data_IF_662641205611
#
_entry.id   IF_662641205611
#
_cell.length_a   1.000
_cell.length_b   1.000
_cell.length_c   1.000
_cell.angle_alpha   90.00
_cell.angle_beta   90.00
_cell.angle_gamma   90.00
#
_symmetry.space_group_name_H-M   'P 1'
#
loop_
_entity.id
_entity.type
_entity.pdbx_description
1 polymer ?
#
# COMPACT_ATOMS: atom_id res chain seq x y z
N UNK A 1 -21.64 -43.94 3.78
CA UNK A 1 -21.77 -42.28 4.13
C UNK A 1 -22.11 -41.71 2.62
N UNK A 2 -22.83 -40.75 2.23
CA UNK A 2 -23.21 -40.44 0.94
C UNK A 2 -22.35 -39.55 0.14
N UNK A 3 -22.42 -39.28 -0.48
CA UNK A 3 -21.00 -37.81 -1.24
C UNK A 3 -21.49 -36.73 -0.22
N UNK A 4 -22.55 -36.61 -0.21
CA UNK A 4 -23.01 -35.04 0.25
C UNK A 4 -22.44 -35.54 1.72
N UNK A 5 -22.37 -36.37 2.65
CA UNK A 5 -21.89 -36.24 4.07
C UNK A 5 -20.70 -35.80 3.89
N UNK A 6 -19.60 -36.16 3.21
CA UNK A 6 -17.95 -36.07 3.12
C UNK A 6 -18.19 -34.97 2.19
N UNK A 7 -18.71 -34.30 1.82
CA UNK A 7 -18.54 -32.77 0.53
C UNK A 7 -19.14 -31.36 2.18
N UNK A 8 -19.84 -31.83 2.90
CA UNK A 8 -20.46 -30.87 3.99
C UNK A 8 -19.40 -31.13 4.58
N UNK A 9 -18.75 -31.74 5.03
CA UNK A 9 -17.91 -32.22 5.97
C UNK A 9 -16.64 -31.02 5.94
N UNK A 10 -16.05 -31.45 4.51
CA UNK A 10 -15.16 -30.94 4.05
C UNK A 10 -15.16 -29.39 3.80
N UNK A 11 -16.52 -28.84 3.11
CA UNK A 11 -16.90 -27.14 3.05
C UNK A 11 -17.17 -26.43 3.90
N UNK A 12 -17.20 -27.05 5.56
CA UNK A 12 -18.01 -26.86 6.81
C UNK A 12 -16.34 -26.46 7.22
N UNK A 13 -15.48 -27.16 7.00
CA UNK A 13 -14.30 -26.63 7.80
C UNK A 13 -13.32 -26.19 6.45
N UNK A 14 -13.27 -25.70 5.50
CA UNK A 14 -13.15 -24.74 4.84
C UNK A 14 -13.53 -23.68 5.17
N UNK A 15 -14.66 -23.40 4.92
CA UNK A 15 -15.40 -22.33 5.25
C UNK A 15 -15.39 -21.81 6.84
N UNK A 16 -14.93 -22.59 7.71
CA UNK A 16 -14.53 -22.31 9.07
C UNK A 16 -13.15 -21.70 9.15
N UNK A 17 -12.38 -22.47 8.25
CA UNK A 17 -11.06 -22.00 8.45
C UNK A 17 -10.74 -21.04 7.55
N UNK A 18 -11.84 -20.56 6.54
CA UNK A 18 -11.17 -19.17 5.72
C UNK A 18 -12.00 -18.46 6.76
N UNK A 19 -13.31 -18.56 7.25
CA UNK A 19 -13.89 -17.46 8.44
C UNK A 19 -12.43 -17.22 9.57
N UNK A 20 -12.12 -17.93 10.16
CA UNK A 20 -10.97 -18.07 11.26
C UNK A 20 -10.19 -16.94 10.57
N UNK A 21 -9.03 -17.08 9.03
CA UNK A 21 -8.53 -16.23 8.87
C UNK A 21 -8.83 -15.14 8.70
N UNK A 22 -9.80 -14.99 7.90
CA UNK A 22 -10.79 -13.34 7.68
C UNK A 22 -10.62 -12.41 9.36
N UNK A 23 -10.72 -13.63 10.34
CA UNK A 23 -11.22 -13.05 11.74
C UNK A 23 -9.84 -12.53 12.40
N UNK A 24 -8.78 -13.56 11.57
CA UNK A 24 -7.80 -13.11 12.85
C UNK A 24 -6.57 -11.90 12.05
N UNK A 25 -7.01 -11.43 10.80
CA UNK A 25 -6.86 -10.14 10.02
C UNK A 25 -7.29 -9.21 10.30
N UNK A 26 -8.31 -8.88 10.95
CA UNK A 26 -9.27 -7.65 11.22
C UNK A 26 -8.58 -7.41 12.68
N UNK A 27 -7.66 -6.75 12.94
CA UNK A 27 -7.58 -6.51 13.94
C UNK A 27 -8.17 -4.73 13.78
N UNK A 28 -9.15 -5.05 14.50
CA UNK A 28 -10.11 -4.11 14.10
C UNK A 28 -11.84 -4.32 15.17
N UNK A 29 -12.05 -3.85 16.16
CA UNK A 29 -12.90 -4.49 16.99
C UNK A 29 -13.96 -4.43 16.20
N UNK A 30 -14.27 -3.63 15.22
CA UNK A 30 -15.92 -3.24 14.57
C UNK A 30 -16.55 -4.23 13.85
N UNK A 31 -15.09 -5.06 13.17
CA UNK A 31 -15.93 -5.95 11.83
C UNK A 31 -16.40 -6.89 12.22
N UNK A 32 -15.39 -7.55 13.31
CA UNK A 32 -16.05 -9.28 13.94
C UNK A 32 -17.41 -9.39 14.14
N UNK A 33 -17.92 -8.18 14.76
CA UNK A 33 -19.51 -8.46 15.29
C UNK A 33 -20.25 -8.02 13.51
N UNK A 34 -19.97 -7.71 12.96
CA UNK A 34 -20.89 -7.02 11.80
C UNK A 34 -20.51 -9.02 11.13
N UNK A 35 -19.19 -9.39 11.14
CA UNK A 35 -19.40 -10.62 9.81
C UNK A 35 -20.23 -12.42 11.16
N UNK A 36 -20.35 -11.68 12.41
CA UNK A 36 -21.01 -12.53 13.27
C UNK A 36 -22.79 -12.80 12.77
N UNK A 37 -23.06 -11.45 13.08
CA UNK A 37 -24.30 -11.00 12.33
C UNK A 37 -24.45 -11.75 11.09
N UNK A 38 -23.65 -11.37 10.26
CA UNK A 38 -24.08 -11.62 8.90
C UNK A 38 -24.29 -13.34 8.80
N UNK A 39 -23.61 -13.75 9.21
CA UNK A 39 -23.68 -15.34 9.25
C UNK A 39 -25.51 -15.85 9.93
N UNK A 40 -25.43 -15.10 10.89
CA UNK A 40 -26.92 -15.27 11.93
C UNK A 40 -28.37 -14.48 11.39
N UNK A 41 -27.98 -13.94 10.32
CA UNK A 41 -29.08 -12.90 9.54
C UNK A 41 -28.94 -13.37 8.14
N UNK A 42 -28.54 -14.47 7.44
CA UNK A 42 -29.18 -15.31 6.21
C UNK A 42 -29.62 -16.42 6.45
N UNK A 43 -30.07 -16.94 8.05
CA UNK A 43 -30.85 -17.76 8.08
C UNK A 43 -32.32 -17.43 8.98
N UNK A 44 -32.82 -15.98 8.92
CA UNK A 44 -33.88 -15.84 8.74
C UNK A 44 -34.38 -14.20 7.91
N UNK A 45 -35.58 -14.48 7.46
CA UNK A 45 -36.38 -13.30 6.68
C UNK A 45 -35.41 -12.82 5.22
N UNK A 46 -35.98 -12.93 4.04
CA UNK A 46 -37.06 -12.78 3.69
C UNK A 46 -38.25 -11.33 4.33
N UNK A 47 -38.19 -10.94 3.01
CA UNK A 47 -38.94 -9.63 2.94
C UNK A 47 -38.70 -8.60 3.97
N UNK A 48 -38.25 -7.34 3.15
CA UNK A 48 -38.87 -6.12 3.22
C UNK A 48 -37.66 -5.02 2.60
N UNK A 49 -38.21 -3.54 2.08
CA UNK A 49 -37.59 -2.93 0.99
C UNK A 49 -36.58 -1.64 1.60
N UNK A 50 -35.77 -1.01 0.67
CA UNK A 50 -34.68 -0.14 1.53
C UNK A 50 -35.01 1.48 1.03
N UNK A 51 -35.29 1.92 2.36
CA UNK A 51 -35.47 3.36 1.92
C UNK A 51 -34.10 4.18 1.70
N UNK A 52 -34.58 4.94 0.54
CA UNK A 52 -33.03 6.00 0.64
C UNK A 52 -33.10 7.22 0.85
N UNK A 53 -33.03 8.09 2.00
CA UNK A 53 -33.11 9.29 2.26
C UNK A 53 -32.01 10.12 1.36
N UNK A 54 -32.40 11.13 0.93
CA UNK A 54 -31.71 12.23 -0.14
C UNK A 54 -31.53 13.69 0.53
N UNK A 55 -30.48 13.94 1.19
CA UNK A 55 -30.39 15.05 1.58
C UNK A 55 -29.94 16.32 1.16
N UNK A 56 -30.52 17.26 0.36
CA UNK A 56 -30.39 18.56 -0.70
C UNK A 56 -30.12 19.89 0.21
N UNK A 57 -28.90 20.53 -0.10
CA UNK A 57 -28.40 21.86 0.30
C UNK A 57 -28.48 22.77 -0.49
N UNK A 58 -28.75 23.85 0.10
CA UNK A 58 -29.02 25.33 -0.68
C UNK A 58 -27.68 26.17 -0.36
N UNK A 59 -27.20 27.04 -1.50
CA UNK A 59 -26.51 27.93 -1.64
C UNK A 59 -26.57 29.33 -1.15
N UNK A 60 -25.73 29.82 -0.26
CA UNK A 60 -26.33 31.54 -0.32
C UNK A 60 -24.07 31.97 -0.10
N UNK A 61 -23.85 32.80 -1.24
CA UNK A 61 -23.62 33.88 -1.53
C UNK A 61 -22.79 34.87 -0.82
N UNK A 62 -22.48 36.14 -1.67
CA UNK A 62 -20.97 36.56 -1.81
C UNK A 62 -20.53 37.40 -0.99
N UNK A 63 -19.44 37.93 -0.66
CA UNK A 63 -18.62 39.28 -0.65
C UNK A 63 -18.56 40.07 0.49
N UNK A 64 -17.25 40.33 1.31
CA UNK A 64 -17.18 41.45 1.86
C UNK A 64 -16.23 42.14 0.65
N UNK A 65 -16.53 43.77 0.91
CA UNK A 65 -15.49 45.17 0.19
C UNK A 65 -15.10 45.74 1.55
N UNK A 66 -13.53 46.09 1.10
CA UNK A 66 -12.80 46.71 1.46
C UNK A 66 -12.98 48.02 2.10
N UNK A 67 -13.25 48.56 3.30
CA UNK A 67 -12.95 49.70 3.68
C UNK A 67 -12.40 50.96 3.73
N UNK A 68 -11.95 52.20 3.44
CA UNK A 68 -11.09 52.95 3.20
C UNK A 68 -11.98 53.99 3.92
N UNK A 69 -10.72 54.21 4.82
CA UNK A 69 -11.22 55.22 6.11
C UNK A 69 -10.67 56.86 5.55
N UNK A 70 -11.90 57.63 5.92
CA UNK A 70 -11.14 59.41 5.29
C UNK A 70 -10.28 59.69 6.31
N UNK A 71 -9.42 60.59 6.57
CA UNK A 71 -8.98 61.57 7.45
C UNK A 71 -9.14 62.92 7.01
N UNK A 72 -10.28 63.83 8.06
CA UNK A 72 -10.01 65.14 7.67
C UNK A 72 -8.94 65.99 7.91
N UNK A 73 -8.83 66.70 6.99
CA UNK A 73 -8.15 68.25 7.08
C UNK A 73 -8.87 69.54 7.30
N UNK A 74 -8.41 70.37 7.69
CA UNK A 74 -8.81 71.71 7.95
C UNK A 74 -8.81 72.71 7.23
N UNK A 75 -9.64 73.77 6.71
CA UNK A 75 -9.57 74.16 5.46
C UNK A 75 -9.00 75.73 5.93
N UNK A 76 -7.60 76.16 4.70
CA UNK A 76 -6.85 77.21 5.04
C UNK A 76 -6.70 77.61 3.61
N UNK A 77 -6.96 79.65 3.54
CA UNK A 77 -7.31 80.09 2.18
C UNK A 77 -6.03 79.96 1.81
N UNK A 78 -6.06 80.02 0.35
CA UNK A 78 -5.24 80.38 -0.71
C UNK A 78 -4.37 79.35 -1.46
N UNK A 79 -4.71 79.27 -2.62
CA UNK A 79 -4.26 78.59 -3.53
C UNK A 79 -2.92 78.55 -4.02
N UNK A 80 -1.64 77.37 -3.00
CA UNK A 80 -0.79 77.16 -3.68
C UNK A 80 -0.91 75.42 -3.49
N UNK A 81 -0.42 74.93 -4.53
CA UNK A 81 0.05 73.39 -4.45
C UNK A 81 1.18 73.37 -3.93
N UNK A 82 0.54 72.29 -2.69
CA UNK A 82 1.44 71.66 -2.20
C UNK A 82 2.26 70.06 -2.65
N UNK A 83 3.33 70.63 -3.20
CA UNK A 83 4.01 69.68 -4.12
C UNK A 83 4.97 68.34 -3.03
N UNK A 84 4.47 68.01 -2.41
CA UNK A 84 5.20 66.37 -1.97
C UNK A 84 5.82 65.52 -2.75
N UNK A 85 6.64 66.43 -2.90
CA UNK A 85 7.91 65.26 -3.65
C UNK A 85 8.31 64.23 -2.55
N UNK A 86 8.03 63.30 -2.56
CA UNK A 86 8.52 61.88 -2.54
C UNK A 86 9.52 61.70 -3.22
N UNK A 87 10.60 62.08 -2.44
CA UNK A 87 11.71 61.76 -3.53
C UNK A 87 11.72 60.23 -3.61
N UNK A 88 10.97 59.44 -4.52
CA UNK A 88 11.18 58.12 -5.22
C UNK A 88 12.64 57.57 -5.73
N UNK A 89 13.28 57.60 -4.68
CA UNK A 89 14.44 56.82 -5.05
C UNK A 89 14.57 55.47 -6.44
N UNK A 90 15.11 56.64 -7.38
CA UNK A 90 14.82 55.83 -9.24
C UNK A 90 15.43 54.07 -8.37
N UNK A 91 14.69 53.05 -8.96
CA UNK A 91 14.90 51.81 -8.65
C UNK A 91 16.55 51.23 -9.45
N UNK A 92 16.89 50.97 -8.39
CA UNK A 92 18.45 50.45 -8.80
C UNK A 92 18.24 49.26 -9.35
N UNK A 93 19.09 48.92 -10.51
CA UNK A 93 18.86 47.72 -10.97
C UNK A 93 19.33 46.63 -10.29
N UNK A 94 18.99 45.05 -10.51
CA UNK A 94 18.90 44.13 -9.44
C UNK A 94 20.91 43.75 -9.26
N UNK A 95 21.39 44.15 -10.28
CA UNK A 95 23.09 43.87 -10.49
C UNK A 95 23.35 44.73 -9.79
N UNK A 96 23.56 45.64 -9.23
CA UNK A 96 23.92 47.06 -8.52
C UNK A 96 23.78 46.93 -6.93
N UNK A 97 22.66 46.38 -6.61
CA UNK A 97 21.78 45.96 -5.27
C UNK A 97 23.04 44.86 -4.90
N UNK A 98 22.70 43.56 -5.71
CA UNK A 98 24.02 42.16 -5.34
C UNK A 98 25.37 42.90 -5.58
N UNK A 99 25.64 43.23 -6.27
CA UNK A 99 26.85 43.91 -6.27
C UNK A 99 27.51 44.38 -4.82
N UNK A 100 26.56 45.45 -4.90
CA UNK A 100 26.58 46.38 -3.10
C UNK A 100 26.77 44.94 -1.82
N UNK A 101 25.69 44.35 -2.06
CA UNK A 101 25.50 43.46 -0.93
C UNK A 101 27.16 42.44 -0.89
N UNK A 102 27.12 41.73 -1.87
CA UNK A 102 28.22 41.11 -2.02
C UNK A 102 29.89 40.82 -1.97
N UNK A 103 30.09 42.30 -2.00
CA UNK A 103 31.38 43.13 -1.96
C UNK A 103 32.47 42.40 -0.50
N UNK A 104 31.78 42.46 0.56
CA UNK A 104 32.50 42.15 1.64
C UNK A 104 31.42 40.50 2.53
N UNK A 105 30.58 40.17 1.17
CA UNK A 105 29.60 38.65 1.97
C UNK A 105 30.90 37.85 2.02
N UNK A 106 30.83 37.17 3.34
CA UNK A 106 31.39 35.59 3.61
C UNK A 106 30.74 34.43 3.69
N UNK A 107 30.53 33.81 2.82
CA UNK A 107 29.70 32.89 3.26
C UNK A 107 30.16 31.30 3.85
N UNK A 108 31.45 31.61 3.86
CA UNK A 108 31.72 30.55 4.95
C UNK A 108 31.20 30.72 6.56
N UNK A 109 30.85 32.07 6.87
CA UNK A 109 30.22 32.72 8.33
C UNK A 109 28.82 32.11 8.48
N UNK A 110 28.48 31.56 9.68
CA UNK A 110 27.15 31.52 9.97
C UNK A 110 26.42 32.42 10.20
N UNK A 111 25.03 32.72 9.77
CA UNK A 111 24.33 33.92 9.41
C UNK A 111 24.10 34.85 10.71
N UNK A 112 24.19 34.28 12.05
CA UNK A 112 24.06 34.59 13.62
C UNK A 112 25.56 35.28 13.66
N UNK A 113 26.55 33.88 13.31
CA UNK A 113 27.69 34.89 14.17
C UNK A 113 28.38 36.28 14.12
N UNK A 114 27.62 37.03 12.88
CA UNK A 114 27.77 38.55 12.43
C UNK A 114 27.27 39.38 13.45
N UNK A 115 25.78 39.19 14.36
CA UNK A 115 25.37 39.68 14.83
C UNK A 115 25.91 39.54 16.76
N UNK A 116 26.68 38.64 16.57
CA UNK A 116 27.51 37.81 17.75
C UNK A 116 28.75 39.04 18.30
N UNK A 117 29.19 39.70 17.18
CA UNK A 117 30.12 40.85 17.39
C UNK A 117 30.09 42.48 18.00
N UNK A 118 28.06 42.62 17.95
CA UNK A 118 28.11 43.73 18.44
C UNK A 118 27.41 43.65 19.99
N UNK A 119 26.54 42.33 19.91
CA UNK A 119 25.98 42.55 21.14
C UNK A 119 26.00 40.86 21.62
N UNK A 120 27.11 41.07 22.65
CA UNK A 120 26.77 39.80 23.55
C UNK A 120 25.99 38.54 23.67
N UNK A 121 24.94 38.68 22.80
CA UNK A 121 23.90 37.59 22.89
C UNK A 121 24.51 36.64 21.85
N UNK A 122 25.55 35.62 22.09
CA UNK A 122 26.12 34.45 21.63
C UNK A 122 25.25 33.33 21.42
N UNK A 123 23.83 33.32 20.95
CA UNK A 123 22.70 32.20 21.25
C UNK A 123 21.88 32.23 20.53
N UNK A 124 22.04 33.18 19.67
CA UNK A 124 20.52 32.83 18.14
C UNK A 124 21.12 31.57 17.29
N UNK A 125 20.23 29.92 17.33
CA UNK A 125 20.10 29.61 16.51
C UNK A 125 19.81 30.52 15.34
N UNK A 126 20.22 29.89 13.78
CA UNK A 126 19.64 30.04 12.70
C UNK A 126 18.38 29.15 12.35
N UNK A 127 17.18 29.85 12.38
CA UNK A 127 15.76 29.07 12.10
C UNK A 127 15.72 28.55 11.04
N UNK A 128 15.72 27.73 10.58
CA UNK A 128 15.87 27.24 8.92
C UNK A 128 14.34 26.75 8.69
N UNK A 129 13.10 27.11 8.34
CA UNK A 129 11.95 26.63 8.14
C UNK A 129 12.13 25.83 6.72
N UNK A 130 11.77 24.43 6.75
CA UNK A 130 11.35 23.50 5.68
C UNK A 130 10.58 23.15 5.45
N UNK A 131 10.16 23.27 3.74
CA UNK A 131 8.50 22.81 2.78
C UNK A 131 9.23 21.97 2.00
N UNK A 132 8.53 20.86 1.89
CA UNK A 132 8.83 19.54 0.86
C UNK A 132 8.00 19.27 -0.02
N UNK A 133 8.14 19.27 -1.32
CA UNK A 133 6.99 19.03 -2.65
C UNK A 133 7.31 17.39 -3.04
N UNK A 134 6.72 16.68 -2.83
CA UNK A 134 7.35 15.29 -3.15
C UNK A 134 5.95 15.28 -4.99
N UNK A 135 7.32 15.06 -5.75
CA UNK A 135 7.09 14.97 -7.19
C UNK A 135 6.98 13.57 -7.59
N UNK A 136 7.58 12.39 -7.31
CA UNK A 136 7.56 11.18 -7.51
C UNK A 136 7.78 10.35 -6.60
N UNK A 137 7.66 8.96 -6.46
CA UNK A 137 7.63 8.08 -5.57
C UNK A 137 7.73 6.65 -6.01
N UNK A 138 8.71 5.72 -6.08
CA UNK A 138 8.71 4.53 -5.95
C UNK A 138 9.66 3.48 -5.25
N UNK A 139 8.72 3.07 -4.63
CA UNK A 139 8.87 2.19 -3.93
C UNK A 139 9.54 0.04 -4.16
N UNK A 140 10.44 0.06 -3.61
CA UNK A 140 10.97 -1.35 -3.59
C UNK A 140 11.37 -2.00 -1.99
N UNK A 141 11.67 -3.07 -2.26
CA UNK A 141 11.10 -3.88 -1.04
C UNK A 141 12.03 -3.47 0.26
N UNK A 142 13.25 -3.11 0.10
CA UNK A 142 14.54 -2.26 1.56
C UNK A 142 14.14 -0.62 0.95
N UNK A 143 14.18 -0.26 -0.22
CA UNK A 143 14.34 1.37 -0.16
C UNK A 143 13.28 1.89 -1.29
N UNK A 144 12.94 3.21 -1.16
CA UNK A 144 12.17 4.23 -1.73
C UNK A 144 12.51 4.84 -2.78
N UNK A 145 12.53 5.21 -3.54
CA UNK A 145 12.96 6.50 -4.64
C UNK A 145 11.89 7.43 -4.27
N UNK A 146 12.65 8.68 -4.30
CA UNK A 146 11.73 9.59 -3.72
C UNK A 146 12.26 10.84 -4.97
N UNK A 147 11.72 11.71 -5.72
CA UNK A 147 12.06 13.38 -6.21
C UNK A 147 11.26 14.08 -5.82
N UNK A 148 11.85 14.80 -5.06
CA UNK A 148 11.47 16.00 -4.28
C UNK A 148 11.82 17.12 -4.75
N UNK A 149 11.09 18.35 -4.30
CA UNK A 149 11.67 19.72 -3.98
C UNK A 149 11.60 20.16 -3.00
N UNK A 150 13.09 20.58 -2.47
CA UNK A 150 13.08 20.73 -1.11
C UNK A 150 13.20 22.61 -1.26
N UNK A 151 12.43 23.00 0.21
CA UNK A 151 12.60 24.77 -0.06
C UNK A 151 12.82 24.65 1.25
N UNK A 152 13.92 25.29 1.67
CA UNK A 152 14.10 25.65 3.02
C UNK A 152 14.41 27.43 2.88
N UNK A 153 14.11 28.00 4.14
CA UNK A 153 13.92 29.58 4.37
C UNK A 153 14.43 30.00 5.78
N UNK A 154 14.95 30.83 5.86
CA UNK A 154 16.16 31.62 7.03
C UNK A 154 16.11 32.72 6.93
N UNK A 155 16.50 33.35 7.94
CA UNK A 155 16.79 35.11 7.49
C UNK A 155 18.55 35.22 7.88
N UNK A 156 18.69 36.23 6.58
CA UNK A 156 20.64 36.76 6.52
C UNK A 156 20.27 38.17 6.89
N UNK A 157 20.64 38.52 8.46
CA UNK A 157 20.57 40.02 8.03
C UNK A 157 21.95 40.81 7.32
N UNK A 158 22.46 40.13 6.93
CA UNK A 158 23.85 41.07 5.87
C UNK A 158 23.53 40.77 4.23
N UNK A 159 22.31 39.94 3.97
CA UNK A 159 21.28 39.98 3.03
C UNK A 159 20.44 41.01 2.96
N UNK A 160 20.43 41.72 3.69
CA UNK A 160 19.07 42.94 3.79
C UNK A 160 19.18 44.03 2.58
N UNK A 161 18.94 43.94 1.72
CA UNK A 161 18.85 45.17 0.44
C UNK A 161 17.94 46.38 0.60
N UNK A 162 16.73 45.72 1.76
CA UNK A 162 15.86 46.85 1.68
C UNK A 162 16.61 48.23 2.53
N UNK A 163 18.02 47.82 3.31
CA UNK A 163 18.83 49.26 3.44
C UNK A 163 19.28 50.16 2.12
N UNK A 164 18.97 49.56 1.07
CA UNK A 164 19.34 50.29 -0.11
C UNK A 164 17.99 51.15 -0.81
N UNK A 165 16.90 50.90 -0.35
CA UNK A 165 15.44 51.85 -0.51
C UNK A 165 14.82 51.31 -1.26
N UNK A 166 15.34 49.84 -1.63
CA UNK A 166 14.45 49.29 -2.92
C UNK A 166 13.14 48.59 -2.44
N UNK A 167 12.51 48.80 -3.40
CA UNK A 167 10.54 48.42 -3.13
C UNK A 167 10.14 46.88 -3.65
N UNK A 168 11.51 46.24 -4.44
CA UNK A 168 11.21 45.07 -4.84
C UNK A 168 10.94 44.01 -3.47
N UNK A 169 9.58 43.08 -3.99
CA UNK A 169 9.15 42.24 -3.09
C UNK A 169 10.44 41.21 -2.96
N UNK A 170 11.58 40.73 -4.11
CA UNK A 170 12.39 39.81 -3.76
C UNK A 170 13.41 40.10 -5.19
N UNK A 171 14.84 39.44 -5.31
CA UNK A 171 15.48 39.48 -5.85
C UNK A 171 16.03 37.85 -5.98
N UNK A 172 16.32 37.37 -7.31
CA UNK A 172 16.92 36.17 -7.88
C UNK A 172 18.01 36.51 -7.78
N UNK A 173 19.01 35.54 -7.17
CA UNK A 173 19.83 35.65 -6.85
C UNK A 173 20.87 34.76 -8.23
N UNK A 174 21.36 35.46 -9.22
CA UNK A 174 22.17 34.46 -10.21
C UNK A 174 23.26 33.42 -9.40
N UNK A 175 23.81 32.11 -10.18
CA UNK A 175 24.58 31.11 -9.84
C UNK A 175 25.89 31.95 -9.37
N UNK A 176 26.34 33.10 -9.75
CA UNK A 176 27.77 32.97 -9.43
C UNK A 176 28.24 34.05 -8.18
N UNK A 177 26.76 34.22 -7.37
CA UNK A 177 27.25 34.81 -6.10
C UNK A 177 27.18 33.86 -5.20
N UNK A 178 27.93 33.44 -4.45
CA UNK A 178 27.99 32.30 -3.34
C UNK A 178 27.15 32.94 -1.94
N UNK A 179 26.49 32.33 -1.57
CA UNK A 179 25.80 32.73 -0.14
C UNK A 179 25.91 31.31 1.04
N UNK A 180 25.89 31.58 1.73
CA UNK A 180 26.01 30.78 3.18
C UNK A 180 24.61 29.95 3.03
N UNK A 181 24.86 28.17 3.14
CA UNK A 181 23.77 27.51 2.88
C UNK A 181 23.76 26.52 4.65
N UNK A 182 22.62 26.00 5.05
CA UNK A 182 22.58 25.08 5.77
C UNK A 182 23.01 24.04 5.35
N UNK A 183 23.90 23.02 5.96
CA UNK A 183 24.90 21.66 5.46
C UNK A 183 23.31 20.78 5.91
N UNK A 184 22.69 20.52 5.20
CA UNK A 184 21.18 19.83 5.25
C UNK A 184 21.87 18.47 5.19
N UNK A 185 21.48 17.15 5.46
CA UNK A 185 21.08 16.08 5.06
C UNK A 185 20.22 15.19 5.23
N UNK A 186 19.83 14.26 4.87
CA UNK A 186 18.98 12.94 4.89
C UNK A 186 19.13 11.90 5.87
N UNK A 187 19.76 11.70 7.11
CA UNK A 187 19.79 10.56 7.70
C UNK A 187 19.98 9.30 7.13
N UNK A 188 18.89 8.80 6.91
CA UNK A 188 18.57 6.93 6.05
C UNK A 188 19.21 7.44 4.47
N UNK A 189 19.57 7.94 3.84
CA UNK A 189 20.18 8.64 2.32
C UNK A 189 21.22 7.04 2.24
N UNK A 190 20.74 6.57 1.00
CA UNK A 190 21.51 5.27 0.39
C UNK A 190 22.30 5.98 -0.89
N UNK A 191 21.88 7.36 -1.81
CA UNK A 191 22.61 8.23 -2.65
C UNK A 191 21.30 9.14 -2.94
N UNK A 192 21.55 10.18 -2.83
CA UNK A 192 21.09 11.40 -3.85
C UNK A 192 22.04 12.26 -5.14
N UNK A 193 21.29 12.43 -5.86
CA UNK A 193 21.16 13.57 -7.00
C UNK A 193 20.77 14.60 -7.08
N UNK A 194 21.44 16.17 -7.09
CA UNK A 194 20.91 17.14 -7.22
C UNK A 194 20.47 17.36 -9.13
N UNK A 195 19.26 17.73 -9.08
CA UNK A 195 19.13 18.05 -10.74
C UNK A 195 20.13 18.50 -11.39
N UNK A 196 20.44 18.76 -12.75
CA UNK A 196 21.43 19.73 -13.50
C UNK A 196 20.87 19.32 -14.99
N UNK A 197 20.50 20.20 -15.40
CA UNK A 197 19.71 20.09 -16.74
C UNK A 197 20.20 21.28 -17.29
N UNK A 198 20.74 21.39 -17.81
CA UNK A 198 21.60 22.51 -18.64
C UNK A 198 21.95 23.64 -17.69
N UNK A 199 21.77 24.24 -16.17
CA UNK A 199 21.88 24.24 -15.29
C UNK A 199 21.78 23.94 -13.87
N UNK A 200 22.38 24.62 -13.07
CA UNK A 200 21.53 24.12 -11.66
C UNK A 200 20.33 24.07 -11.05
N UNK A 201 19.77 23.15 -10.96
CA UNK A 201 18.16 23.28 -10.60
C UNK A 201 17.49 23.62 -9.18
N UNK A 202 18.22 24.80 -8.92
CA UNK A 202 18.57 25.87 -8.16
C UNK A 202 17.62 26.85 -8.03
N UNK A 203 16.94 27.52 -7.07
CA UNK A 203 16.75 28.74 -7.14
C UNK A 203 16.75 29.23 -5.83
N UNK A 204 17.20 30.65 -5.47
CA UNK A 204 17.70 31.18 -4.66
C UNK A 204 16.89 33.37 -4.52
N UNK A 205 15.91 33.36 -3.97
CA UNK A 205 15.55 34.50 -3.47
C UNK A 205 16.13 35.52 -2.37
N UNK A 206 16.00 36.44 -2.46
CA UNK A 206 15.98 37.36 -1.66
C UNK A 206 15.10 38.28 -1.36
N UNK A 207 14.12 38.28 -0.22
CA UNK A 207 13.20 39.02 0.15
C UNK A 207 14.34 40.68 0.96
N UNK A 208 13.66 41.61 1.22
CA UNK A 208 13.93 42.69 1.28
C UNK A 208 14.44 43.28 2.96
N UNK A 209 13.92 42.10 3.74
CA UNK A 209 14.57 41.75 5.32
C UNK A 209 15.78 40.68 5.45
N UNK A 210 16.31 40.65 4.14
CA UNK A 210 17.18 39.22 4.38
C UNK A 210 17.13 38.12 4.57
N UNK A 211 15.58 37.69 4.44
CA UNK A 211 14.77 36.45 4.03
C UNK A 211 15.57 35.55 2.88
N UNK A 212 16.22 34.54 3.10
CA UNK A 212 16.55 33.84 2.01
C UNK A 212 15.47 32.63 1.90
N UNK A 213 14.77 32.53 0.22
CA UNK A 213 14.52 31.31 -0.07
C UNK A 213 15.52 30.68 -0.52
N UNK A 214 15.61 29.40 -0.61
CA UNK A 214 16.12 28.10 -1.09
C UNK A 214 15.44 27.42 -1.78
N UNK A 215 15.35 27.02 -2.87
CA UNK A 215 14.28 25.76 -3.34
C UNK A 215 15.56 24.82 -4.37
N UNK A 216 15.38 23.63 -4.24
CA UNK A 216 16.01 22.83 -5.16
C UNK A 216 15.55 21.62 -5.28
N UNK A 217 15.64 20.64 -6.99
CA UNK A 217 15.07 19.58 -6.82
C UNK A 217 15.98 18.20 -6.72
N UNK A 218 15.52 17.37 -6.00
CA UNK A 218 16.91 16.12 -5.31
C UNK A 218 15.98 14.66 -5.84
N UNK A 219 16.86 14.24 -6.20
CA UNK A 219 16.18 12.64 -6.43
C UNK A 219 17.11 12.36 -4.97
N UNK A 220 16.39 11.27 -4.68
CA UNK A 220 16.92 10.28 -3.06
C UNK A 220 16.38 8.98 -2.97
N UNK A 221 17.75 7.94 -2.94
CA UNK A 221 17.65 6.68 -2.47
C UNK A 221 17.48 6.30 -1.11
N UNK A 222 16.20 6.23 -0.49
CA UNK A 222 16.40 6.11 0.92
C UNK A 222 16.18 4.70 1.48
N UNK A 223 16.59 4.46 2.51
CA UNK A 223 16.81 3.29 3.51
C UNK A 223 14.60 3.11 3.89
N UNK A 224 14.09 2.19 3.91
CA UNK A 224 12.74 2.11 4.31
C UNK A 224 12.38 0.88 4.86
N UNK A 225 12.61 0.25 6.46
CA UNK A 225 12.02 -0.48 6.80
C UNK A 225 10.30 -1.34 7.03
N UNK A 226 10.31 -2.06 5.50
CA UNK A 226 8.67 -2.76 5.55
C UNK A 226 8.23 -3.66 6.78
N UNK A 227 7.38 -3.97 6.99
CA UNK A 227 6.48 -4.64 7.33
C UNK A 227 5.28 -5.84 6.42
N UNK A 228 6.01 -6.90 6.19
CA UNK A 228 5.51 -7.66 5.21
C UNK A 228 4.63 -8.95 6.05
N UNK A 229 4.16 -8.74 7.82
CA UNK A 229 3.87 -10.15 8.28
C UNK A 229 2.31 -10.03 7.61
N UNK A 230 1.33 -8.74 7.33
CA UNK A 230 0.18 -8.84 6.49
C UNK A 230 0.21 -8.64 5.15
N UNK A 231 1.40 -8.88 4.22
CA UNK A 231 1.55 -9.65 2.93
C UNK A 231 0.20 -9.91 2.10
N UNK A 232 -0.26 -9.67 0.96
CA UNK A 232 -0.09 -8.47 0.71
C UNK A 232 -1.04 -7.02 0.60
N UNK A 233 -2.14 -7.68 2.12
CA UNK A 233 -3.01 -6.64 2.74
C UNK A 233 -2.32 -5.54 3.79
N UNK A 234 -1.25 -5.65 3.35
CA UNK A 234 -0.14 -4.57 4.31
C UNK A 234 -0.28 -2.57 4.29
N UNK A 235 0.13 -2.07 5.05
CA UNK A 235 0.36 -0.87 4.89
C UNK A 235 1.85 0.02 5.30
N UNK A 236 2.36 0.44 5.12
CA UNK A 236 3.88 0.72 5.04
C UNK A 236 4.14 2.00 5.31
N UNK A 237 4.76 2.21 6.40
CA UNK A 237 5.10 3.55 7.00
C UNK A 237 6.59 3.88 6.69
N UNK A 238 6.78 4.41 6.14
CA UNK A 238 8.36 4.92 5.39
C UNK A 238 8.76 6.26 6.43
N UNK A 239 9.62 6.47 6.75
CA UNK A 239 10.41 7.48 7.34
C UNK A 239 11.37 8.40 6.38
N UNK A 240 11.08 9.51 6.02
CA UNK A 240 12.70 10.55 5.84
C UNK A 240 13.31 11.48 6.64
N UNK A 241 13.86 11.37 7.04
CA UNK A 241 14.52 12.32 8.74
C UNK A 241 15.89 12.82 7.71
N UNK A 242 15.81 14.97 8.03
CA UNK A 242 16.24 15.51 7.85
C UNK A 242 17.09 15.98 9.03
N UNK A 243 18.53 16.25 8.99
CA UNK A 243 19.24 17.01 9.79
C UNK A 243 20.24 17.80 9.55
N UNK A 244 21.04 18.58 10.02
CA UNK A 244 22.38 19.09 10.38
C UNK A 244 23.30 18.53 10.35
N UNK A 245 24.30 18.69 9.48
CA UNK A 245 25.84 17.68 9.63
C UNK A 245 26.56 18.19 10.51
N UNK A 246 27.00 19.19 10.54
CA UNK A 246 27.86 20.17 11.37
C UNK A 246 27.41 21.24 12.36
N UNK A 247 26.43 21.50 12.24
CA UNK A 247 25.74 22.85 13.23
C UNK A 247 24.83 21.78 14.07
N UNK A 248 25.37 22.54 15.57
CA UNK A 248 24.43 21.66 16.28
C UNK A 248 23.18 22.37 16.78
N UNK A 249 22.35 22.01 17.44
CA UNK A 249 21.15 22.68 17.55
C UNK A 249 20.85 23.97 17.63
N UNK A 250 21.80 24.47 19.03
CA UNK A 250 22.22 25.44 19.38
C UNK A 250 22.75 26.74 18.65
N UNK A 251 23.10 26.40 17.55
CA UNK A 251 23.26 27.36 16.05
C UNK A 251 22.62 27.29 14.91
N UNK A 252 22.07 26.05 14.77
CA UNK A 252 20.98 25.62 13.66
C UNK A 252 19.55 24.80 14.13
N UNK A 253 18.58 25.80 14.01
CA UNK A 253 17.44 24.62 14.51
C UNK A 253 16.60 24.80 12.77
N UNK A 254 16.04 23.38 12.52
CA UNK A 254 15.05 22.86 11.80
C UNK A 254 13.40 23.44 12.40
N UNK A 255 12.76 23.67 11.46
CA UNK A 255 11.25 23.61 11.61
C UNK A 255 10.18 23.55 10.69
N UNK A 256 9.29 22.74 11.03
CA UNK A 256 8.79 22.80 9.11
C UNK A 256 7.73 24.06 9.25
N UNK A 257 7.52 24.57 8.04
CA UNK A 257 6.69 25.42 7.56
C UNK A 257 5.27 25.22 7.85
N UNK A 258 4.99 26.45 9.23
CA UNK A 258 3.35 26.54 9.96
C UNK A 258 2.46 25.53 9.02
N UNK A 259 2.46 26.52 7.48
CA UNK A 259 1.26 26.11 6.48
C UNK A 259 2.02 25.67 6.14
N UNK A 260 1.36 23.77 5.76
CA UNK A 260 1.57 22.64 4.55
C UNK A 260 2.73 22.52 4.08
N UNK A 261 3.22 22.03 5.17
CA UNK A 261 5.04 21.81 5.33
C UNK A 261 5.30 21.06 4.25
N UNK A 262 4.36 19.54 3.79
CA UNK A 262 4.72 18.87 3.34
C UNK A 262 3.53 18.56 1.90
N UNK A 263 3.80 19.53 0.96
CA UNK A 263 3.01 19.22 -0.24
C UNK A 263 3.01 18.05 -1.12
N UNK A 264 1.81 17.67 -1.70
CA UNK A 264 2.33 16.26 -2.59
C UNK A 264 1.18 16.46 -3.86
N UNK A 265 1.38 15.82 -5.10
CA UNK A 265 0.15 16.06 -5.87
C UNK A 265 -0.70 14.94 -5.32
N UNK A 266 -1.83 15.21 -5.53
CA UNK A 266 -3.13 14.87 -5.22
C UNK A 266 -3.59 14.48 -6.66
N UNK A 267 -3.15 14.65 -7.45
CA UNK A 267 -4.19 13.99 -8.96
C UNK A 267 -3.79 12.96 -8.73
N UNK A 268 -4.79 12.22 -9.08
CA UNK A 268 -5.99 10.93 -9.52
C UNK A 268 -4.46 10.38 -10.63
N UNK A 269 -4.12 11.05 -11.24
CA UNK A 269 -3.36 10.94 -12.82
C UNK A 269 -1.76 10.24 -12.35
N UNK A 270 -1.40 10.72 -10.86
CA UNK A 270 -0.07 10.56 -9.95
C UNK A 270 -0.19 9.26 -9.90
N UNK A 271 -0.82 7.94 -10.54
CA UNK A 271 -1.47 6.72 -9.98
C UNK A 271 0.83 6.35 -9.68
N UNK A 272 1.26 6.04 -8.84
CA UNK A 272 2.39 6.20 -8.33
C UNK A 272 2.69 4.33 -8.78
N UNK A 273 3.38 3.87 -9.33
CA UNK A 273 4.21 3.61 -10.81
C UNK A 273 3.85 1.83 -10.30
N UNK A 274 4.02 1.45 -9.10
CA UNK A 274 3.90 0.45 -8.24
C UNK A 274 2.96 0.28 -7.21
N UNK A 275 2.72 -1.16 -7.10
CA UNK A 275 2.19 -1.82 -6.27
C UNK A 275 1.26 -0.89 -4.73
N UNK A 276 1.92 0.21 -4.71
CA UNK A 276 1.66 0.85 -3.18
C UNK A 276 1.08 2.70 -3.58
N UNK A 277 -0.18 2.68 -2.67
CA UNK A 277 -0.40 4.32 -2.78
C UNK A 277 0.13 5.07 -1.75
N UNK A 278 1.16 5.87 -2.20
CA UNK A 278 0.78 7.30 -0.92
C UNK A 278 -0.53 7.77 -0.42
N UNK A 279 -0.86 7.20 1.18
CA UNK A 279 -1.98 7.70 1.77
C UNK A 279 -2.45 9.20 1.81
N UNK A 280 -1.18 9.13 2.74
CA UNK A 280 -0.61 10.39 3.57
C UNK A 280 1.01 10.73 3.55
N UNK A 281 1.09 11.75 3.41
CA UNK A 281 2.53 12.33 4.34
C UNK A 281 2.80 13.07 5.17
N UNK A 282 2.87 12.53 6.45
CA UNK A 282 2.95 13.57 7.87
C UNK A 282 4.01 13.88 8.57
N UNK A 283 4.02 15.15 8.84
CA UNK A 283 5.59 15.82 9.72
C UNK A 283 5.28 14.99 11.26
N UNK A 284 6.02 14.21 11.61
CA UNK A 284 6.18 13.41 12.95
C UNK A 284 7.32 14.20 13.58
N UNK A 285 7.47 14.06 14.80
CA UNK A 285 8.26 14.08 15.48
C UNK A 285 9.72 13.75 15.50
N UNK A 286 10.79 14.53 15.45
CA UNK A 286 11.94 13.52 15.24
C UNK A 286 12.66 13.36 16.79
N UNK A 287 13.55 12.23 17.07
CA UNK A 287 13.56 12.04 18.37
C UNK A 287 15.30 12.71 18.17
N UNK A 288 15.39 13.55 19.56
CA UNK A 288 16.77 13.82 19.89
C UNK A 288 17.57 13.40 19.57
N UNK A 289 18.58 13.60 18.41
CA UNK A 289 19.65 12.88 17.58
C UNK A 289 20.93 13.47 18.51
N UNK A 290 21.68 12.92 19.55
CA UNK A 290 22.61 12.89 20.34
C UNK A 290 23.79 12.33 19.80
N UNK A 291 25.09 12.97 19.43
CA UNK A 291 26.30 12.38 19.01
C UNK A 291 27.20 12.29 19.72
N UNK A 292 28.29 12.25 19.63
CA UNK A 292 29.81 11.97 20.29
C UNK A 292 29.97 13.57 20.28
N UNK A 293 29.43 14.42 19.21
CA UNK A 293 30.11 15.52 18.72
C UNK A 293 28.59 16.73 19.45
N UNK A 294 27.27 16.16 19.73
CA UNK A 294 26.68 17.26 20.46
C UNK A 294 25.06 17.00 20.13
N UNK A 295 24.37 17.53 20.68
CA UNK A 295 22.69 17.35 20.09
C UNK A 295 22.91 18.55 18.73
N UNK A 296 21.75 17.49 17.45
CA UNK A 296 21.39 18.04 16.38
C UNK A 296 19.73 18.42 16.15
N UNK A 297 19.28 19.41 15.44
CA UNK A 297 17.48 19.44 15.30
C UNK A 297 18.01 18.78 14.07
N UNK A 298 16.35 18.08 13.86
CA UNK A 298 16.22 16.67 12.85
C UNK A 298 14.83 17.09 12.61
N UNK A 299 14.21 17.17 11.94
CA UNK A 299 13.61 16.68 10.98
C UNK A 299 12.78 15.06 10.39
N UNK A 300 11.83 14.62 10.96
CA UNK A 300 11.12 13.47 10.13
C UNK A 300 9.94 13.93 9.66
N UNK A 301 9.41 13.04 8.77
CA UNK A 301 8.36 13.12 7.77
C UNK A 301 7.86 11.15 8.04
N UNK A 302 6.81 10.81 8.13
CA UNK A 302 6.18 9.42 8.13
C UNK A 302 5.33 9.37 6.52
N UNK A 303 5.66 8.60 5.48
CA UNK A 303 5.13 8.46 4.73
C UNK A 303 4.30 7.42 3.97
N UNK A 304 3.25 7.56 4.26
CA UNK A 304 2.12 5.77 4.62
C UNK A 304 2.03 5.62 3.32
N UNK A 305 2.23 4.06 2.96
CA UNK A 305 1.69 3.63 1.90
C UNK A 305 0.68 2.56 1.93
N UNK A 306 -0.34 2.39 1.42
CA UNK A 306 -1.35 1.21 1.20
C UNK A 306 -1.04 0.40 0.07
N UNK A 307 -1.04 -1.04 -0.10
CA UNK A 307 -0.75 -1.83 -1.02
C UNK A 307 -1.91 -2.18 -1.47
N UNK A 308 -1.96 -2.07 -3.03
CA UNK A 308 -2.84 -2.51 -3.94
C UNK A 308 -3.48 -3.71 -4.24
N UNK A 309 -4.57 -4.53 -3.48
CA UNK A 309 -4.89 -5.65 -3.35
C UNK A 309 -5.72 -6.30 -4.55
N UNK A 310 -5.70 -5.75 -5.37
CA UNK A 310 -7.05 -6.03 -6.68
C UNK A 310 -6.44 -7.07 -7.19
N UNK A 311 -4.68 -6.50 -7.51
CA UNK A 311 -4.28 -7.32 -8.72
C UNK A 311 -3.84 -8.98 -7.77
N UNK A 312 -3.66 -9.02 -6.37
CA UNK A 312 -3.79 -10.27 -5.82
C UNK A 312 -4.54 -10.83 -5.88
N UNK A 313 -5.92 -10.65 -5.45
CA UNK A 313 -6.98 -10.82 -5.80
C UNK A 313 -7.36 -12.02 -6.95
N UNK A 314 -6.88 -11.01 -7.68
CA UNK A 314 -7.37 -11.94 -9.31
C UNK A 314 -6.05 -12.92 -10.13
N UNK A 315 -5.01 -12.83 -9.20
CA UNK A 315 -3.93 -13.75 -9.40
C UNK A 315 -4.01 -15.10 -8.92
N UNK A 316 -3.55 -14.15 -7.53
CA UNK A 316 -3.42 -15.46 -6.35
C UNK A 316 -4.64 -16.50 -5.69
N UNK A 317 -5.50 -14.79 -5.47
CA UNK A 317 -6.96 -15.84 -4.00
C UNK A 317 -7.52 -16.29 -5.06
N UNK A 318 -8.17 -15.52 -6.09
CA UNK A 318 -9.57 -16.64 -7.22
C UNK A 318 -9.03 -17.71 -8.07
N UNK A 319 -8.00 -17.29 -8.48
CA UNK A 319 -7.18 -18.89 -8.89
C UNK A 319 -7.33 -19.79 -7.85
N UNK A 320 -6.62 -20.07 -6.82
CA UNK A 320 -6.28 -20.91 -5.66
C UNK A 320 -7.45 -21.18 -4.82
N UNK A 321 -8.56 -20.61 -5.03
CA UNK A 321 -9.99 -20.91 -4.31
C UNK A 321 -10.35 -21.38 -5.85
N UNK A 322 -10.51 -21.56 -7.18
CA UNK A 322 -10.70 -22.46 -7.87
C UNK A 322 -9.90 -23.83 -8.01
N UNK A 323 -8.96 -23.54 -7.77
CA UNK A 323 -8.55 -24.72 -8.01
C UNK A 323 -8.68 -26.30 -6.85
N UNK A 324 -8.84 -25.16 -5.48
CA UNK A 324 -9.38 -26.24 -4.07
C UNK A 324 -10.41 -26.39 -4.88
N UNK A 325 -11.55 -25.89 -5.05
CA UNK A 325 -12.93 -26.55 -5.80
C UNK A 325 -12.92 -27.46 -6.98
N UNK A 326 -11.98 -27.42 -7.46
CA UNK A 326 -11.47 -28.16 -8.53
C UNK A 326 -10.87 -29.55 -8.24
N UNK A 327 -9.94 -29.74 -7.12
CA UNK A 327 -9.75 -30.72 -6.54
C UNK A 327 -10.96 -31.13 -5.81
N UNK A 328 -12.08 -30.76 -5.17
CA UNK A 328 -12.80 -31.31 -4.93
C UNK A 328 -13.48 -32.26 -5.58
N UNK A 329 -13.51 -32.12 -6.93
CA UNK A 329 -14.38 -32.68 -7.81
C UNK A 329 -14.05 -34.12 -8.00
N UNK A 330 -12.86 -34.45 -7.43
CA UNK A 330 -12.60 -35.90 -7.16
C UNK A 330 -13.14 -36.73 -5.95
N UNK A 331 -13.93 -36.12 -5.24
CA UNK A 331 -14.79 -36.75 -4.54
C UNK A 331 -16.26 -37.00 -5.33
N UNK A 332 -16.69 -36.44 -5.93
CA UNK A 332 -17.64 -36.84 -6.54
C UNK A 332 -17.52 -38.23 -7.94
N UNK A 333 -16.32 -38.10 -8.23
CA UNK A 333 -15.87 -39.63 -9.16
C UNK A 333 -16.38 -40.74 -8.51
N UNK A 334 -16.62 -41.59 -9.38
CA UNK A 334 -16.63 -43.01 -8.98
C UNK A 334 -15.89 -43.39 -8.37
N UNK A 335 -16.12 -44.46 -7.39
CA UNK A 335 -15.28 -45.19 -7.28
C UNK A 335 -14.27 -46.42 -7.93
N UNK A 336 -14.94 -46.31 -8.94
CA UNK A 336 -14.70 -47.63 -10.05
C UNK A 336 -13.26 -47.24 -11.02
N UNK A 337 -13.43 -45.59 -11.44
CA UNK A 337 -12.52 -45.22 -12.63
C UNK A 337 -11.05 -44.49 -11.79
N UNK A 338 -10.36 -45.09 -11.29
CA UNK A 338 -9.28 -44.72 -10.24
C UNK A 338 -8.23 -43.59 -11.20
N UNK A 339 -8.69 -43.85 -12.53
CA UNK A 339 -7.40 -43.28 -13.83
C UNK A 339 -8.10 -41.30 -13.23
N UNK A 340 -9.32 -41.82 -13.25
CA UNK A 340 -10.34 -40.10 -13.77
C UNK A 340 -10.13 -39.64 -12.33
N UNK A 341 -9.46 -40.24 -11.22
CA UNK A 341 -9.65 -39.05 -9.93
C UNK A 341 -8.39 -38.80 -9.39
N UNK A 342 -7.26 -39.47 -10.12
CA UNK A 342 -6.09 -38.63 -10.38
C UNK A 342 -5.63 -37.76 -11.33
N UNK A 343 -6.33 -37.91 -12.82
CA UNK A 343 -6.13 -37.20 -13.95
C UNK A 343 -6.92 -35.66 -13.41
N UNK A 344 -7.82 -35.78 -12.32
CA UNK A 344 -7.90 -34.22 -11.82
C UNK A 344 -7.32 -33.45 -10.82
N UNK A 345 -7.01 -34.40 -9.43
CA UNK A 345 -6.08 -34.16 -8.68
C UNK A 345 -4.68 -33.90 -9.01
N UNK A 346 -4.00 -34.62 -9.76
CA UNK A 346 -2.46 -34.41 -10.12
C UNK A 346 -2.45 -33.46 -10.56
N UNK A 347 -2.57 -32.68 -11.64
CA UNK A 347 -2.52 -31.58 -12.68
C UNK A 347 -2.89 -30.18 -11.91
N UNK A 348 -4.10 -30.53 -10.80
CA UNK A 348 -4.32 -29.36 -9.80
C UNK A 348 -3.27 -29.13 -8.76
N UNK A 349 -2.73 -30.24 -8.02
CA UNK A 349 -1.72 -30.34 -7.01
C UNK A 349 -0.34 -29.15 -7.99
N UNK A 350 0.27 -29.85 -9.22
CA UNK A 350 0.78 -29.44 -9.77
C UNK A 350 0.87 -27.68 -10.46
N UNK A 351 -0.60 -27.14 -10.61
CA UNK A 351 -1.02 -25.79 -10.92
C UNK A 351 -0.60 -25.00 -10.04
N UNK A 352 -0.82 -25.60 -8.79
CA UNK A 352 -1.15 -25.04 -7.56
C UNK A 352 0.58 -24.57 -6.86
N UNK A 353 0.85 -25.91 -7.09
CA UNK A 353 2.45 -25.36 -7.01
C UNK A 353 3.61 -24.44 -7.60
N UNK A 354 2.94 -24.69 -9.19
CA UNK A 354 3.05 -23.51 -10.33
C UNK A 354 2.68 -21.96 -10.31
N UNK A 355 1.47 -21.69 -9.63
CA UNK A 355 1.14 -20.20 -9.47
C UNK A 355 1.54 -20.14 -8.45
N UNK A 356 2.18 -20.96 -6.93
CA UNK A 356 3.14 -20.50 -5.67
C UNK A 356 3.52 -20.26 -6.16
N UNK A 357 4.54 -20.88 -7.10
CA UNK A 357 6.29 -20.57 -7.36
C UNK A 357 6.34 -19.43 -7.93
N UNK A 358 5.45 -18.97 -9.06
CA UNK A 358 5.60 -18.01 -9.94
C UNK A 358 4.93 -16.39 -9.04
N UNK A 359 4.17 -16.91 -8.16
CA UNK A 359 3.62 -15.57 -7.07
C UNK A 359 5.06 -15.36 -6.53
N UNK A 360 5.57 -16.54 -5.58
CA UNK A 360 6.39 -16.08 -4.49
C UNK A 360 8.01 -15.45 -5.22
N UNK A 361 8.24 -15.78 -6.70
CA UNK A 361 9.48 -14.49 -7.51
C UNK A 361 9.05 -13.58 -7.48
N UNK A 362 8.18 -13.14 -7.06
CA UNK A 362 7.86 -11.68 -7.10
C UNK A 362 7.62 -11.52 -5.50
N UNK A 363 6.98 -11.87 -5.13
CA UNK A 363 7.22 -11.12 -3.27
C UNK A 363 8.47 -11.06 -2.92
N UNK A 364 8.55 -10.11 -1.94
CA UNK A 364 9.65 -9.99 -1.05
C UNK A 364 9.71 -11.29 -0.03
N UNK A 365 11.16 -11.41 -0.48
CA UNK A 365 12.17 -12.48 0.67
C UNK A 365 12.48 -11.92 1.87
N UNK A 366 11.85 -12.89 2.88
CA UNK A 366 11.47 -12.85 4.40
C UNK A 366 11.87 -13.71 5.27
N UNK A 367 12.52 -13.45 6.36
CA UNK A 367 13.48 -14.93 6.85
C UNK A 367 11.77 -15.16 8.14
N UNK A 368 10.72 -14.60 8.01
CA UNK A 368 9.34 -14.92 8.48
C UNK A 368 8.24 -15.13 7.62
N UNK A 369 7.43 -15.66 8.01
CA UNK A 369 5.82 -16.05 7.42
C UNK A 369 4.95 -15.04 7.06
N UNK A 370 4.48 -14.56 5.88
CA UNK A 370 3.85 -13.95 5.78
C UNK A 370 2.42 -14.23 5.69
N UNK A 371 1.26 -13.50 5.32
CA UNK A 371 -0.07 -13.84 5.45
C UNK A 371 -0.21 -14.52 4.07
N UNK A 372 -0.15 -13.90 3.03
CA UNK A 372 0.35 -14.81 1.73
C UNK A 372 1.11 -16.41 2.04
N UNK A 373 2.11 -16.55 2.67
CA UNK A 373 2.89 -17.66 2.54
C UNK A 373 1.58 -18.63 3.28
N UNK A 374 1.02 -18.16 4.45
CA UNK A 374 0.04 -19.15 5.00
C UNK A 374 -1.24 -19.75 4.55
N UNK A 375 -1.79 -18.55 3.62
CA UNK A 375 -2.72 -18.54 2.44
C UNK A 375 -2.12 -19.91 1.30
N UNK A 376 -1.21 -19.78 0.88
CA UNK A 376 -0.65 -20.90 -0.18
C UNK A 376 -0.20 -22.24 0.29
N UNK A 377 0.45 -22.23 1.58
CA UNK A 377 0.31 -23.61 2.06
C UNK A 377 -0.73 -24.26 3.06
N UNK A 378 -1.95 -23.40 3.09
CA UNK A 378 -3.26 -23.85 3.19
C UNK A 378 -3.77 -24.54 2.47
N UNK A 379 -3.84 -23.70 1.00
CA UNK A 379 -3.73 -24.28 -0.41
C UNK A 379 -3.47 -25.69 -0.70
N UNK A 380 -2.38 -25.49 -0.54
CA UNK A 380 -1.71 -26.96 -1.26
C UNK A 380 -2.01 -27.93 0.02
N UNK A 381 -1.93 -27.16 1.37
CA UNK A 381 -2.42 -28.80 1.91
C UNK A 381 -3.70 -29.38 1.35
N UNK A 382 -4.79 -28.40 1.26
CA UNK A 382 -5.78 -29.04 0.94
C UNK A 382 -6.15 -29.68 -0.73
N UNK A 383 -5.21 -29.67 -1.45
CA UNK A 383 -5.26 -29.71 -2.79
C UNK A 383 -4.18 -31.30 -2.49
N UNK A 384 -3.34 -31.53 -1.41
CA UNK A 384 -2.59 -32.57 -1.00
C UNK A 384 -3.60 -33.73 -0.41
N UNK A 385 -4.25 -33.19 0.61
CA UNK A 385 -5.32 -34.08 1.29
C UNK A 385 -6.61 -34.61 0.34
N UNK A 386 -7.04 -34.26 -0.96
CA UNK A 386 -7.95 -34.57 -1.77
C UNK A 386 -7.46 -35.32 -2.23
N UNK A 387 -5.91 -35.46 -2.81
CA UNK A 387 -5.43 -36.94 -3.69
C UNK A 387 -5.18 -37.73 -2.58
N UNK A 388 -4.08 -37.60 -1.17
CA UNK A 388 -4.36 -38.04 -0.48
C UNK A 388 -5.76 -39.45 -0.35
N UNK A 389 -6.90 -38.47 -0.18
CA UNK A 389 -8.04 -39.23 0.08
C UNK A 389 -8.48 -39.96 -1.28
N UNK A 390 -8.04 -39.32 -2.57
CA UNK A 390 -8.31 -40.62 -3.89
C UNK A 390 -7.74 -41.63 -3.82
N UNK A 391 -6.38 -41.61 -3.54
CA UNK A 391 -5.41 -42.95 -3.11
C UNK A 391 -6.13 -43.81 -2.14
N UNK A 392 -6.43 -43.11 -0.96
CA UNK A 392 -7.08 -44.24 -0.11
C UNK A 392 -8.27 -44.94 -0.79
N UNK A 393 -8.89 -44.06 -0.65
CA UNK A 393 -10.05 -44.84 -1.52
C UNK A 393 -10.04 -46.15 -2.64
N UNK A 394 -8.96 -45.48 -3.48
CA UNK A 394 -8.85 -46.75 -4.87
C UNK A 394 -8.15 -48.00 -4.08
N UNK A 395 -7.27 -47.94 -2.99
CA UNK A 395 -6.84 -48.76 -2.24
C UNK A 395 -7.94 -49.66 -1.89
N UNK A 396 -8.55 -48.72 -0.96
CA UNK A 396 -9.72 -49.68 -0.52
C UNK A 396 -10.99 -50.41 -1.16
N UNK A 397 -10.77 -49.89 -2.36
CA UNK A 397 -12.19 -50.38 -3.54
C UNK A 397 -11.20 -51.52 -4.20
N UNK A 398 -10.10 -51.33 -4.28
CA UNK A 398 -9.12 -52.30 -4.64
C UNK A 398 -9.31 -54.18 -3.98
N UNK A 399 -8.87 -53.32 -2.56
CA UNK A 399 -9.03 -54.49 -1.38
C UNK A 399 -10.01 -55.20 -1.21
N UNK A 400 -11.62 -54.33 -1.66
CA UNK A 400 -13.00 -54.68 -1.33
C UNK A 400 -12.90 -55.51 -2.75
N UNK A 401 -12.58 -55.32 -3.85
CA UNK A 401 -12.59 -56.25 -5.36
C UNK A 401 -11.93 -57.20 -5.06
N UNK A 402 -11.02 -57.55 -4.56
CA UNK A 402 -10.11 -58.30 -4.04
C UNK A 402 -10.28 -59.83 -3.65
N UNK A 403 -11.54 -59.07 -2.40
CA UNK A 403 -12.22 -59.73 -1.36
C UNK A 403 -13.83 -60.60 -1.83
N UNK A 404 -14.49 -60.14 -2.46
CA UNK A 404 -15.63 -60.71 -3.17
C UNK A 404 -15.11 -61.21 -4.53
N UNK A 405 -15.30 -62.74 -4.84
CA UNK A 405 -15.26 -63.14 -5.65
C UNK A 405 -16.13 -62.67 -6.68
N UNK A 406 -15.53 -62.51 -8.29
CA UNK A 406 -16.72 -62.36 -9.27
C UNK A 406 -17.65 -63.33 -9.45
N UNK A 407 -19.06 -62.67 -9.84
CA UNK A 407 -20.01 -63.00 -9.28
C UNK A 407 -20.53 -64.25 -10.23
N UNK A 408 -19.30 -63.87 -11.62
CA UNK A 408 -19.41 -65.01 -12.44
C UNK A 408 -18.77 -66.48 -12.18
N UNK A 409 -18.21 -66.66 -10.86
CA UNK A 409 -17.57 -67.65 -9.91
C UNK A 409 -18.77 -68.32 -9.41
N UNK A 410 -19.65 -67.11 -8.89
CA UNK A 410 -20.99 -67.67 -8.59
C UNK A 410 -21.89 -68.56 -9.20
N UNK A 411 -21.83 -67.96 -10.43
CA UNK A 411 -23.21 -67.81 -11.50
C UNK A 411 -22.15 -69.35 -12.43
N UNK A 412 -21.18 -69.91 -12.84
CA UNK A 412 -20.73 -71.39 -12.81
C UNK A 412 -20.58 -72.22 -11.63
N UNK A 413 -20.50 -71.87 -10.57
CA UNK A 413 -20.41 -73.03 -9.53
C UNK A 413 -21.99 -73.53 -9.29
N UNK A 414 -22.90 -72.02 -9.52
CA UNK A 414 -24.20 -72.83 -9.25
C UNK A 414 -25.24 -73.58 -10.32
N UNK A 415 -24.75 -73.05 -11.59
CA UNK A 415 -24.90 -73.54 -13.24
C UNK A 415 -24.10 -75.12 -12.89
N UNK A 416 -22.96 -75.50 -12.53
CA UNK A 416 -22.16 -76.65 -11.99
C UNK A 416 -23.10 -77.57 -11.08
N UNK A 417 -23.66 -76.33 -9.62
CA UNK A 417 -24.40 -77.65 -8.89
C UNK A 417 -25.87 -77.58 -9.32
N UNK A 418 -26.40 -77.26 -9.90
CA UNK A 418 -27.77 -77.55 -11.11
C UNK A 418 -27.11 -78.82 -11.83
N UNK A 419 -26.34 -79.00 -12.67
CA UNK A 419 -25.88 -79.68 -13.49
C UNK A 419 -25.52 -81.20 -12.46
N UNK A 420 -24.56 -81.39 -11.98
CA UNK A 420 -24.65 -82.25 -10.55
C UNK A 420 -26.18 -82.95 -9.90
N UNK A 421 -27.03 -81.89 -9.38
CA UNK A 421 -28.41 -82.61 -9.06
C UNK A 421 -28.91 -82.85 -10.12
N UNK A 422 -28.93 -82.90 -11.39
CA UNK A 422 -29.52 -83.10 -12.69
C UNK A 422 -29.52 -84.64 -12.61
N UNK A 423 -27.76 -85.01 -12.33
CA UNK A 423 -27.07 -86.42 -12.61
C UNK A 423 -27.62 -86.98 -11.88
N UNK A 424 -28.15 -86.23 -10.62
CA UNK A 424 -28.12 -87.98 -9.73
C UNK A 424 -29.96 -87.46 -8.99
N UNK A 425 -30.77 -86.93 -9.73
CA UNK A 425 -32.03 -87.18 -9.92
C UNK A 425 -32.46 -88.25 -10.64
N UNK A 426 -33.06 -89.03 -9.65
CA UNK A 426 -33.78 -90.29 -10.52
C UNK A 426 -34.34 -90.27 -12.49
N UNK A 427 -34.55 -90.54 -12.96
CA UNK A 427 -34.87 -90.29 -15.00
C UNK A 427 -36.27 -89.54 -14.44
N UNK A 428 -37.05 -89.98 -13.73
CA UNK A 428 -38.76 -89.56 -13.78
C UNK A 428 -38.77 -88.35 -13.26
N UNK A 429 -38.06 -87.69 -12.44
CA UNK A 429 -37.69 -86.41 -11.75
C UNK A 429 -37.58 -85.50 -12.69
N UNK A 430 -36.82 -85.24 -13.93
CA UNK A 430 -36.55 -84.64 -14.99
C UNK A 430 -37.91 -84.73 -15.75
N UNK A 431 -38.77 -85.55 -16.05
CA UNK A 431 -39.31 -85.45 -17.12
C UNK A 431 -40.31 -83.70 -16.51
N UNK A 432 -40.58 -83.00 -17.86
CA UNK A 432 -41.68 -81.89 -18.15
C UNK A 432 -42.95 -82.14 -17.49
N UNK A 433 -43.65 -81.73 -16.29
CA UNK A 433 -44.80 -81.70 -16.19
C UNK A 433 -45.67 -81.54 -17.34
N UNK A 434 -46.13 -82.02 -18.28
CA UNK A 434 -47.35 -81.40 -19.31
C UNK A 434 -48.30 -81.03 -18.56
N UNK A 435 -48.98 -79.78 -17.90
CA UNK A 435 -49.49 -78.98 -17.29
C UNK A 435 -50.57 -79.26 -18.91
N UNK A 436 -52.03 -80.00 -18.02
CA UNK A 436 -52.76 -80.36 -18.93
C UNK A 436 -52.84 -78.74 -20.21
N UNK A 437 -53.29 -78.64 -21.31
CA UNK A 437 -53.62 -77.16 -22.39
C UNK A 437 -54.76 -77.16 -21.89
N UNK A 438 -55.22 -76.29 -21.17
CA UNK A 438 -56.98 -75.90 -21.06
C UNK A 438 -56.97 -75.51 -22.27
N UNK A 439 -58.41 -75.87 -23.42
CA UNK A 439 -58.67 -75.27 -24.69
C UNK A 439 -59.22 -73.65 -23.81
N UNK A 440 -58.51 -72.91 -23.31
CA UNK A 440 -59.05 -71.34 -23.10
C UNK A 440 -57.74 -70.59 -23.80
N UNK A 441 -57.98 -69.61 -24.89
CA UNK A 441 -57.34 -68.47 -25.38
C UNK A 441 -56.23 -68.97 -26.42
N UNK A 442 -56.28 -69.10 -27.55
CA UNK A 442 -56.59 -68.43 -28.45
C UNK A 442 -57.39 -67.24 -28.93
N UNK A 443 -56.80 -66.24 -29.74
CA UNK A 443 -57.68 -64.78 -29.54
C UNK A 443 -56.85 -63.89 -28.61
N UNK A 444 -56.49 -62.68 -28.33
CA UNK A 444 -56.41 -62.13 -29.70
C UNK A 444 -54.50 -61.87 -30.10
#
# INVERSE_FOLDING_TARGET
MTAISRCRIVLLFALLFVASIIADQSKGDDVANETLSIVEKVTSESDAEVTVAVATLHPQRESDALEITDATVPPQPDGGALEITVATIPPQPDSDVLEKLFKNYDDSLHPMAWQSADNNDLSKAANITVNMFIRHLKINHDRYEIQLTLRQEWVDPRLNFGRFGKVANYINVPPNYDIWMPDTFFQNELSAVRHKIDDDNVLVRLGPNGHVTYSTRLSLVVLCEQDFLAYPLDEQQCKLRLASYGHVQESVHYDWRSNDPIQYGTSRTQKWLNDLDLVDAVPIDCPTQVTSTGTYSCLQVALNFKRRVTMYMWVLYLPTILLVLISWLAFWLHTNSQLSRFVVGVPCLLLCIALIANTSATAPHTYFLKASDIWNMTVLGFCFLALLESAIVTSAARKYRQRTPPLRYLEDNLENDKLMLREETPYYAQLVEEQPKSWAKRID
#
